data_IF_537157879854
#
_entry.id   IF_537157879854
#
_cell.length_a   1.000
_cell.length_b   1.000
_cell.length_c   1.000
_cell.angle_alpha   90.00
_cell.angle_beta   90.00
_cell.angle_gamma   90.00
#
_symmetry.space_group_name_H-M   'P 1'
#
loop_
_entity.id
_entity.type
_entity.pdbx_description
1 polymer ?
#
# COMPACT_ATOMS: atom_id res chain seq x y z
N UNK A 1 22.10 -11.75 -5.57
CA UNK A 1 21.42 -10.25 -5.71
C UNK A 1 19.90 -10.58 -5.54
N UNK A 2 19.67 -9.66 -4.85
CA UNK A 2 18.05 -10.14 -4.01
C UNK A 2 17.32 -8.30 -4.08
N UNK A 3 16.01 -8.62 -5.06
CA UNK A 3 15.39 -7.19 -5.26
C UNK A 3 14.39 -7.04 -4.67
N UNK A 4 14.06 -6.20 -3.76
CA UNK A 4 12.50 -6.57 -2.98
C UNK A 4 11.44 -5.17 -3.88
N UNK A 5 10.57 -5.63 -3.79
CA UNK A 5 9.29 -4.40 -4.19
C UNK A 5 8.21 -4.03 -3.08
N UNK A 6 7.91 -2.29 -2.64
CA UNK A 6 6.73 -2.54 -2.05
C UNK A 6 5.67 -2.67 -3.05
N UNK A 7 4.78 -2.98 -2.76
CA UNK A 7 3.49 -2.86 -4.26
C UNK A 7 1.99 -3.40 -3.36
N UNK A 8 0.85 -3.25 -4.09
CA UNK A 8 -0.26 -3.14 -3.74
C UNK A 8 -1.00 -4.13 -4.90
N UNK A 9 -0.27 -4.06 -6.06
CA UNK A 9 -0.56 -5.32 -7.35
C UNK A 9 -2.46 -5.10 -7.34
N UNK A 10 -3.08 -4.42 -7.08
CA UNK A 10 -4.24 -3.63 -6.81
C UNK A 10 -5.06 -3.44 -8.60
N UNK A 11 -5.32 -4.28 -9.68
CA UNK A 11 -4.62 -5.91 -9.58
C UNK A 11 -2.92 -5.55 -10.21
N UNK A 12 -2.59 -6.62 -10.38
CA UNK A 12 -1.54 -7.21 -10.80
C UNK A 12 -1.29 -6.54 -12.73
N UNK A 13 -0.48 -5.71 -13.62
CA UNK A 13 -0.82 -5.93 -14.54
C UNK A 13 0.23 -5.75 -15.75
N UNK A 14 0.14 -5.50 -16.66
CA UNK A 14 1.25 -5.66 -17.89
C UNK A 14 2.23 -4.69 -17.52
N UNK A 15 1.89 -3.35 -16.84
CA UNK A 15 3.28 -2.52 -16.00
C UNK A 15 4.30 -3.34 -15.28
N UNK A 16 3.65 -3.58 -14.33
CA UNK A 16 4.07 -4.76 -13.21
C UNK A 16 5.08 -5.74 -13.44
N UNK A 17 4.39 -6.56 -14.66
CA UNK A 17 5.29 -7.48 -15.29
C UNK A 17 6.89 -7.17 -15.41
N UNK A 18 6.43 -6.01 -16.86
CA UNK A 18 7.32 -4.70 -17.02
C UNK A 18 8.34 -4.90 -16.31
N UNK A 19 8.11 -4.50 -14.49
CA UNK A 19 9.22 -4.37 -13.48
C UNK A 19 9.98 -5.63 -13.67
N UNK A 20 9.01 -6.36 -13.48
CA UNK A 20 10.25 -7.58 -13.11
C UNK A 20 11.15 -8.22 -14.28
N UNK A 21 10.35 -8.11 -15.60
CA UNK A 21 11.61 -8.25 -16.69
C UNK A 21 12.65 -7.19 -16.60
N UNK A 22 12.56 -5.67 -15.99
CA UNK A 22 13.91 -5.14 -15.85
C UNK A 22 14.65 -5.29 -15.08
N UNK A 23 14.46 -5.61 -13.89
CA UNK A 23 15.27 -6.43 -12.93
C UNK A 23 15.59 -7.18 -13.57
N UNK A 24 15.31 -7.99 -13.96
CA UNK A 24 16.32 -9.50 -14.77
C UNK A 24 16.96 -8.82 -15.66
N UNK A 25 16.84 -7.98 -16.59
CA UNK A 25 17.47 -7.51 -17.50
C UNK A 25 18.86 -6.93 -16.87
N UNK A 26 18.59 -5.92 -16.17
CA UNK A 26 20.09 -5.48 -15.47
C UNK A 26 20.74 -6.30 -14.67
N UNK A 27 20.11 -7.29 -13.62
CA UNK A 27 21.10 -7.90 -12.97
C UNK A 27 21.07 -9.23 -13.42
N UNK A 28 20.63 -10.21 -14.08
CA UNK A 28 20.24 -10.77 -14.31
C UNK A 28 19.61 -12.29 -14.51
N UNK A 29 18.67 -12.76 -15.12
CA UNK A 29 18.20 -13.94 -14.94
C UNK A 29 17.54 -14.78 -13.56
N UNK A 30 19.29 -15.38 -12.76
CA UNK A 30 19.04 -15.58 -11.66
C UNK A 30 18.90 -14.51 -10.53
N UNK A 31 18.26 -13.46 -10.49
CA UNK A 31 18.00 -12.63 -9.65
C UNK A 31 16.86 -12.62 -8.94
N UNK A 32 17.00 -13.00 -7.95
CA UNK A 32 15.72 -13.08 -6.99
C UNK A 32 14.97 -11.93 -6.33
N UNK A 33 13.72 -12.12 -6.49
CA UNK A 33 12.57 -11.02 -6.57
C UNK A 33 11.78 -11.17 -5.58
N UNK A 34 11.57 -10.27 -4.35
CA UNK A 34 10.66 -10.18 -3.20
C UNK A 34 9.96 -9.12 -3.22
N UNK A 35 8.23 -9.69 -3.15
CA UNK A 35 7.41 -8.31 -3.32
C UNK A 35 7.14 -8.45 -1.19
N UNK A 36 6.79 -7.32 -1.09
CA UNK A 36 6.37 -6.96 0.22
C UNK A 36 4.81 -6.31 -0.39
N UNK A 37 3.89 -6.90 -0.08
CA UNK A 37 2.18 -6.48 -0.63
C UNK A 37 1.14 -6.69 -0.20
N UNK A 38 0.66 -5.16 0.01
CA UNK A 38 -0.53 -4.68 0.87
C UNK A 38 -1.29 -6.08 0.84
N UNK A 39 -1.92 -6.45 2.28
CA UNK A 39 -2.88 -7.41 2.46
C UNK A 39 -4.35 -7.23 1.87
N UNK A 40 -5.61 -6.93 2.30
CA UNK A 40 -6.94 -6.78 1.34
C UNK A 40 -7.46 -5.55 1.56
N UNK A 41 -6.21 -4.56 2.01
CA UNK A 41 -6.32 -3.52 1.90
C UNK A 41 -5.29 -2.69 1.85
N UNK A 42 -5.48 -1.52 0.96
CA UNK A 42 -4.39 -0.35 0.16
C UNK A 42 -4.68 0.64 0.92
N UNK A 43 -2.99 1.46 0.40
CA UNK A 43 -2.50 2.49 1.19
C UNK A 43 -3.43 3.66 0.97
N UNK A 44 -4.36 3.69 -0.01
CA UNK A 44 -5.64 5.03 -0.15
C UNK A 44 -6.87 4.73 0.84
N UNK A 45 -6.69 3.47 1.78
CA UNK A 45 -7.77 3.11 2.77
C UNK A 45 -8.94 3.00 1.48
N UNK A 46 -8.60 2.34 0.98
CA UNK A 46 -9.79 0.85 0.32
C UNK A 46 -9.47 -0.48 0.40
N UNK A 47 -10.53 -1.26 0.41
CA UNK A 47 -10.31 -2.42 -0.55
C UNK A 47 -10.02 -2.65 -1.33
N UNK A 48 -8.80 -3.81 -1.45
CA UNK A 48 -8.47 -3.90 -2.91
C UNK A 48 -9.08 -4.62 -3.92
N UNK A 49 -9.33 -4.50 -4.88
CA UNK A 49 -10.34 -5.43 -6.22
C UNK A 49 -10.54 -6.67 -5.60
N UNK A 50 -8.99 -7.65 -5.40
CA UNK A 50 -9.20 -8.75 -5.41
C UNK A 50 -8.67 -8.95 -4.02
N UNK A 51 -8.92 -10.17 -3.42
CA UNK A 51 -8.03 -10.73 -2.00
C UNK A 51 -6.67 -11.28 -2.41
N UNK A 52 -6.13 -10.85 -0.85
CA UNK A 52 -4.48 -11.05 -1.21
C UNK A 52 -3.59 -12.46 -1.59
N UNK A 53 -4.78 -13.17 -1.62
CA UNK A 53 -4.48 -14.87 -2.61
C UNK A 53 -4.26 -14.59 -3.79
N UNK A 54 -5.32 -14.44 -4.86
CA UNK A 54 -4.90 -14.89 -5.76
C UNK A 54 -3.91 -13.36 -6.42
N UNK A 55 -4.11 -12.71 -5.91
CA UNK A 55 -2.85 -11.03 -5.95
C UNK A 55 -1.62 -11.84 -5.96
N UNK A 56 -1.12 -12.16 -4.34
CA UNK A 56 0.15 -12.87 -4.48
C UNK A 56 0.47 -14.19 -5.28
N UNK A 57 -0.22 -15.11 -5.54
CA UNK A 57 -0.58 -16.02 -6.99
C UNK A 57 -0.03 -15.55 -7.97
N UNK A 58 -0.52 -14.58 -8.72
CA UNK A 58 -0.41 -13.56 -9.42
C UNK A 58 1.03 -13.19 -9.62
N UNK A 59 1.40 -12.42 -8.69
CA UNK A 59 3.13 -11.55 -8.46
C UNK A 59 4.06 -13.33 -9.00
N UNK A 60 3.47 -14.30 -8.42
CA UNK A 60 4.63 -15.34 -8.13
C UNK A 60 4.64 -15.93 -10.12
N UNK A 61 3.38 -16.26 -10.66
CA UNK A 61 3.04 -16.60 -11.75
C UNK A 61 3.77 -15.54 -12.93
N UNK A 62 4.19 -14.51 -12.84
CA UNK A 62 4.04 -13.24 -13.30
C UNK A 62 6.05 -12.80 -13.16
N UNK A 63 6.75 -13.24 -12.10
CA UNK A 63 7.95 -13.42 -12.22
C UNK A 63 8.71 -13.25 -10.80
N UNK A 64 7.65 -12.84 -9.69
CA UNK A 64 8.14 -12.72 -8.15
C UNK A 64 8.63 -14.51 -7.62
N UNK A 65 9.67 -14.42 -6.61
CA UNK A 65 10.34 -14.80 -6.03
C UNK A 65 9.44 -15.82 -4.83
N UNK A 66 9.25 -14.66 -3.99
CA UNK A 66 8.94 -14.38 -2.89
C UNK A 66 7.86 -13.37 -2.55
N UNK A 67 6.15 -13.69 -2.13
CA UNK A 67 5.37 -12.80 -1.94
C UNK A 67 5.10 -12.96 -0.32
N UNK A 68 5.53 -11.72 0.22
CA UNK A 68 5.08 -11.28 1.88
C UNK A 68 4.14 -10.15 2.12
N UNK A 69 3.36 -10.37 3.04
CA UNK A 69 2.42 -9.50 3.64
C UNK A 69 2.97 -8.53 4.33
N UNK A 70 2.61 -6.87 3.58
CA UNK A 70 2.26 -6.12 4.25
C UNK A 70 0.97 -5.97 5.34
N UNK A 71 0.97 -5.98 6.97
CA UNK A 71 -0.31 -6.14 7.41
C UNK A 71 -1.04 -4.44 6.99
N UNK A 72 -2.12 -4.73 7.16
CA UNK A 72 -2.96 -3.88 7.54
C UNK A 72 -2.76 -2.55 8.34
N UNK A 73 -1.88 -3.05 9.33
CA UNK A 73 -1.27 -1.75 10.02
C UNK A 73 -0.53 -1.23 9.57
N UNK A 74 0.45 -1.81 8.40
CA UNK A 74 1.47 -0.83 7.26
C UNK A 74 0.48 -0.54 6.15
N UNK A 75 0.14 -1.13 5.52
CA UNK A 75 -0.94 -0.83 4.58
C UNK A 75 -2.14 0.54 4.96
N UNK A 76 -2.32 1.00 5.46
CA UNK A 76 -3.01 1.58 5.83
C UNK A 76 -2.67 2.86 6.34
N UNK A 77 -1.08 3.26 6.20
CA UNK A 77 -0.43 3.90 6.35
C UNK A 77 -0.71 5.62 5.35
N UNK A 78 0.42 6.64 6.39
CA UNK A 78 0.71 7.56 5.59
C UNK A 78 1.71 6.92 4.44
N UNK A 79 1.93 7.61 3.35
CA UNK A 79 3.33 7.24 2.64
C UNK A 79 4.46 7.13 3.45
N UNK A 80 4.75 7.67 4.40
CA UNK A 80 5.97 7.78 5.63
C UNK A 80 6.11 6.33 6.12
N UNK A 81 4.96 5.98 6.70
CA UNK A 81 4.82 4.73 7.15
C UNK A 81 4.47 3.54 6.35
N UNK A 82 4.28 3.45 5.24
CA UNK A 82 3.82 2.99 4.41
C UNK A 82 5.29 2.62 4.22
N UNK A 83 5.96 3.30 3.60
CA UNK A 83 7.60 2.90 3.35
C UNK A 83 8.29 2.38 4.08
N UNK A 84 8.27 3.22 5.91
CA UNK A 84 9.33 2.49 6.40
C UNK A 84 8.76 0.81 6.86
N UNK A 85 7.34 0.27 6.91
CA UNK A 85 7.27 -0.65 7.18
C UNK A 85 7.83 -1.65 5.61
N UNK A 86 7.43 -1.16 4.87
CA UNK A 86 7.77 -2.34 3.75
C UNK A 86 9.22 -2.41 3.46
N UNK A 87 9.81 -1.16 4.10
CA UNK A 87 11.83 -1.43 3.85
C UNK A 87 12.15 -2.09 5.32
N UNK A 88 11.69 -2.40 5.84
CA UNK A 88 11.75 -3.12 7.78
C UNK A 88 11.56 -4.69 7.16
N UNK A 89 10.73 -4.86 6.57
CA UNK A 89 10.29 -6.47 6.19
C UNK A 89 11.38 -6.68 4.90
N UNK A 90 11.65 -5.94 4.00
CA UNK A 90 12.52 -6.30 2.93
C UNK A 90 14.20 -6.08 3.25
N UNK A 91 14.58 -4.97 3.81
CA UNK A 91 15.82 -4.64 4.17
C UNK A 91 16.56 -6.09 4.79
N UNK A 92 15.88 -7.31 5.61
CA UNK A 92 16.27 -8.54 5.78
C UNK A 92 16.23 -9.48 4.90
N UNK A 93 15.86 -9.48 3.66
CA UNK A 93 16.38 -10.37 2.68
C UNK A 93 16.83 -9.62 1.21
N UNK A 94 16.86 -8.40 1.02
CA UNK A 94 16.89 -7.33 -0.38
C UNK A 94 18.41 -6.98 -0.03
N UNK A 95 18.93 -6.54 -0.63
CA UNK A 95 20.16 -5.91 -1.43
C UNK A 95 19.65 -4.39 -1.91
N UNK A 96 18.21 -4.74 -2.88
CA UNK A 96 17.96 -3.43 -3.53
C UNK A 96 16.46 -2.83 -3.52
N UNK A 97 16.04 -2.13 -3.35
CA UNK A 97 14.46 -1.35 -3.49
C UNK A 97 14.35 -1.30 -4.81
N UNK A 98 13.43 -1.73 -5.69
CA UNK A 98 13.26 -1.31 -6.53
C UNK A 98 11.92 -0.90 -6.78
N UNK A 99 11.64 0.51 -7.26
CA UNK A 99 10.45 1.06 -7.66
C UNK A 99 10.47 1.79 -8.48
N UNK A 100 8.63 2.29 -9.21
CA UNK A 100 8.25 2.82 -10.28
C UNK A 100 8.62 4.51 -9.82
N UNK A 101 9.05 5.07 -10.91
CA UNK A 101 9.48 7.03 -10.30
C UNK A 101 9.44 7.33 -11.95
N UNK A 102 8.95 8.68 -11.87
CA UNK A 102 8.30 9.29 -13.30
C UNK A 102 9.92 10.09 -13.33
N UNK A 103 11.05 10.71 -12.50
CA UNK A 103 12.52 11.08 -12.91
C UNK A 103 13.49 9.61 -12.87
N UNK A 104 13.45 8.90 -12.00
CA UNK A 104 14.05 7.89 -12.57
C UNK A 104 15.59 8.13 -12.00
N UNK A 105 15.74 9.34 -11.34
CA UNK A 105 16.92 9.71 -10.79
C UNK A 105 17.37 9.37 -8.97
N UNK A 106 18.08 8.37 -8.87
CA UNK A 106 18.23 7.65 -7.65
C UNK A 106 19.05 9.14 -6.60
N UNK A 107 19.86 9.59 -7.55
CA UNK A 107 20.61 10.91 -6.72
C UNK A 107 19.78 11.84 -6.27
N UNK A 108 18.86 12.26 -7.30
CA UNK A 108 17.94 12.96 -6.72
C UNK A 108 17.08 12.90 -5.51
N UNK A 109 16.42 12.12 -5.54
CA UNK A 109 15.60 10.88 -4.64
C UNK A 109 16.16 10.49 -3.10
N UNK A 110 17.78 10.33 -3.25
CA UNK A 110 18.44 9.84 -2.23
C UNK A 110 18.78 11.69 -1.29
N UNK A 111 19.24 12.66 -2.46
CA UNK A 111 19.93 13.94 -1.79
C UNK A 111 18.25 14.78 -1.30
N UNK A 112 16.72 13.97 -1.99
CA UNK A 112 15.80 15.29 -1.33
C UNK A 112 15.42 14.33 0.05
N UNK A 113 15.58 13.03 0.22
CA UNK A 113 15.25 12.17 1.48
C UNK A 113 16.37 12.60 2.67
N UNK A 114 17.55 12.76 2.36
CA UNK A 114 18.38 13.07 3.15
C UNK A 114 18.21 14.67 3.45
N UNK A 115 17.96 15.87 2.61
CA UNK A 115 17.61 17.19 3.17
C UNK A 115 16.28 16.62 4.23
N UNK A 116 15.39 15.68 4.01
CA UNK A 116 14.16 16.02 4.86
C UNK A 116 14.67 15.43 6.25
N UNK A 117 15.29 15.09 6.29
CA UNK A 117 15.88 14.26 7.55
C UNK A 117 16.79 15.15 8.22
N UNK A 118 17.32 16.32 7.36
CA UNK A 118 18.19 17.27 8.25
C UNK A 118 17.50 17.79 9.23
N UNK A 119 18.49 18.57 10.02
CA UNK A 119 17.94 18.91 11.18
C UNK A 119 17.64 20.39 10.76
N UNK A 120 17.72 21.01 9.70
CA UNK A 120 17.28 22.57 9.11
C UNK A 120 15.91 22.37 8.59
N UNK A 121 15.49 21.29 7.94
CA UNK A 121 14.02 20.87 7.37
C UNK A 121 12.92 21.40 8.25
N UNK A 122 12.94 20.95 9.27
CA UNK A 122 11.95 20.99 10.12
C UNK A 122 11.15 22.67 10.66
N UNK A 123 12.51 23.06 10.85
CA UNK A 123 12.64 24.81 10.96
C UNK A 123 11.90 25.38 9.87
N UNK A 124 12.26 25.31 8.55
CA UNK A 124 12.27 26.12 7.55
C UNK A 124 10.34 25.73 6.90
N UNK A 125 10.16 24.19 6.93
CA UNK A 125 8.53 23.33 6.74
C UNK A 125 7.64 24.71 7.70
N UNK A 126 8.20 25.03 8.90
CA UNK A 126 7.30 25.58 9.47
C UNK A 126 6.82 26.77 9.52
N UNK A 127 8.25 27.62 9.22
CA UNK A 127 8.22 28.99 8.37
C UNK A 127 7.28 29.12 7.19
N UNK A 128 7.33 28.04 6.48
CA UNK A 128 6.17 27.86 5.25
C UNK A 128 4.78 27.58 5.81
N UNK A 129 4.82 26.58 6.54
CA UNK A 129 3.03 26.70 7.59
C UNK A 129 2.70 27.94 8.10
N UNK A 130 3.45 28.26 8.50
CA UNK A 130 2.92 29.59 9.53
C UNK A 130 2.50 30.67 8.83
N UNK A 131 2.89 30.89 7.00
CA UNK A 131 2.13 31.66 6.21
C UNK A 131 1.35 31.09 5.62
N UNK A 132 0.62 29.89 6.02
CA UNK A 132 -0.97 29.25 5.58
C UNK A 132 -0.74 28.67 4.28
N UNK A 133 0.67 28.52 3.42
CA UNK A 133 0.58 27.08 2.94
C UNK A 133 -0.16 25.41 3.45
N UNK A 134 -0.17 25.24 2.29
CA UNK A 134 -0.65 23.71 2.58
C UNK A 134 0.54 22.61 2.70
N UNK A 135 0.34 21.90 3.82
CA UNK A 135 1.81 20.92 3.90
C UNK A 135 2.92 20.10 2.50
N UNK A 136 1.87 19.92 1.55
CA UNK A 136 2.61 19.77 0.22
C UNK A 136 3.61 21.22 0.18
N UNK A 137 2.62 22.46 -0.18
CA UNK A 137 2.90 23.15 -0.58
C UNK A 137 4.36 23.94 0.13
N UNK A 138 4.01 23.93 1.48
CA UNK A 138 5.15 24.25 2.44
C UNK A 138 6.61 23.12 2.35
N UNK A 139 5.89 22.17 2.09
CA UNK A 139 7.44 21.15 1.87
C UNK A 139 8.09 21.39 0.99
N UNK A 140 7.86 21.87 -0.33
CA UNK A 140 8.04 21.97 -1.79
C UNK A 140 8.53 22.83 -1.21
N UNK A 141 8.23 24.31 -0.75
CA UNK A 141 8.66 25.49 -0.74
C UNK A 141 9.91 25.57 0.16
N UNK A 142 10.28 24.78 1.20
CA UNK A 142 11.27 24.42 2.28
C UNK A 142 12.26 23.76 1.47
N UNK A 143 12.17 22.72 0.51
CA UNK A 143 13.46 22.21 -0.28
C UNK A 143 13.70 23.29 -1.00
N UNK A 144 13.08 23.93 -2.13
CA UNK A 144 13.43 24.94 -2.77
C UNK A 144 14.05 25.61 -1.85
N UNK A 145 13.94 26.09 -0.84
CA UNK A 145 15.30 27.25 0.19
C UNK A 145 16.62 26.11 0.27
N UNK A 146 16.53 24.96 0.23
CA UNK A 146 17.59 24.07 0.31
C UNK A 146 18.08 24.03 -1.35
N UNK A 147 17.74 24.52 -2.04
CA UNK A 147 18.64 24.88 -3.42
C UNK A 147 17.94 22.97 -4.10
N UNK A 148 17.08 22.41 -3.56
CA UNK A 148 16.35 21.20 -4.18
C UNK A 148 15.44 21.44 -4.79
N UNK A 149 15.06 20.51 -6.14
CA UNK A 149 13.53 21.12 -6.89
C UNK A 149 13.15 19.95 -7.93
N UNK A 150 12.29 19.68 -7.84
CA UNK A 150 12.05 18.71 -8.74
C UNK A 150 10.93 17.21 -8.30
N UNK A 151 11.01 17.04 -7.07
CA UNK A 151 10.10 16.06 -6.67
C UNK A 151 9.09 16.21 -6.38
N UNK A 152 8.23 16.28 -7.34
CA UNK A 152 6.93 16.52 -7.00
C UNK A 152 5.67 15.72 -7.63
N UNK A 153 6.05 14.72 -8.45
CA UNK A 153 5.26 13.74 -9.21
C UNK A 153 4.81 12.71 -8.07
N UNK A 154 3.97 12.07 -7.87
CA UNK A 154 3.10 11.00 -6.85
C UNK A 154 3.76 9.70 -6.37
N UNK A 155 4.94 9.22 -7.75
CA UNK A 155 5.54 8.06 -7.65
C UNK A 155 7.17 8.31 -7.36
N UNK A 156 7.46 9.32 -7.28
CA UNK A 156 8.75 10.02 -7.07
C UNK A 156 8.74 10.31 -5.56
N UNK A 157 7.57 11.55 -5.25
CA UNK A 157 7.14 11.39 -3.40
C UNK A 157 6.95 10.65 -2.84
N UNK A 158 6.37 8.82 -3.11
CA UNK A 158 6.68 7.88 -2.79
C UNK A 158 8.13 7.38 -2.11
N UNK A 159 8.91 7.44 -4.10
CA UNK A 159 10.28 7.11 -3.77
C UNK A 159 11.03 8.08 -2.74
N UNK A 160 11.22 9.05 -2.57
CA UNK A 160 11.83 9.49 -1.47
C UNK A 160 11.05 9.23 -0.15
N UNK A 161 10.02 8.99 -0.04
CA UNK A 161 9.43 8.22 1.36
C UNK A 161 10.38 6.46 1.30
N UNK A 162 10.68 6.03 0.92
CA UNK A 162 11.38 4.84 0.65
C UNK A 162 12.92 5.33 0.86
N UNK A 163 13.52 6.25 0.21
CA UNK A 163 14.56 6.47 0.66
C UNK A 163 14.92 6.86 1.91
N UNK A 164 14.16 8.33 2.90
CA UNK A 164 13.97 7.96 3.90
C UNK A 164 14.09 7.03 5.04
N UNK A 165 13.23 6.06 4.85
CA UNK A 165 13.17 4.81 5.42
C UNK A 165 14.45 3.53 5.47
N UNK A 166 15.35 3.71 4.45
CA UNK A 166 16.29 2.84 4.11
C UNK A 166 17.38 4.07 5.17
N UNK A 167 17.25 5.17 4.68
CA UNK A 167 18.68 6.47 5.89
C UNK A 167 17.67 6.00 7.22
N UNK A 168 16.76 6.50 7.69
CA UNK A 168 16.51 6.48 9.39
C UNK A 168 16.47 5.06 9.60
N UNK A 169 16.36 3.61 8.81
CA UNK A 169 16.70 2.66 9.01
C UNK A 169 18.13 2.00 9.82
N UNK A 170 19.06 3.13 8.73
CA UNK A 170 20.44 2.39 8.01
C UNK A 170 20.23 0.58 7.82
N UNK A 171 19.70 0.98 6.85
CA UNK A 171 18.84 -0.30 5.95
C UNK A 171 20.36 0.03 5.08
N UNK A 172 20.75 -1.32 4.67
CA UNK A 172 21.69 -1.73 3.82
C UNK A 172 21.20 -2.36 2.43
N UNK A 173 20.40 -1.03 1.79
CA UNK A 173 19.79 -1.06 0.60
C UNK A 173 19.89 -0.13 -0.42
N UNK A 174 20.72 -0.54 -1.61
CA UNK A 174 20.32 -0.13 -2.92
C UNK A 174 18.82 0.80 -3.45
N UNK A 175 18.81 1.57 -3.81
CA UNK A 175 17.61 1.90 -4.71
C UNK A 175 17.36 1.60 -6.46
N UNK A 176 16.55 1.16 -6.48
CA UNK A 176 16.78 0.88 -8.02
C UNK A 176 15.17 1.48 -9.15
N UNK A 177 15.27 3.14 -9.05
CA UNK A 177 13.66 3.40 -9.48
C UNK A 177 13.58 3.29 -10.68
N UNK A 178 12.32 2.85 -11.41
CA UNK A 178 12.40 2.18 -12.52
C UNK A 178 11.63 3.75 -13.31
N UNK A 179 11.68 3.69 -14.64
CA UNK A 179 11.00 4.91 -15.29
C UNK A 179 10.14 4.66 -15.37
N UNK A 180 8.50 4.95 -14.94
CA UNK A 180 7.43 5.08 -15.80
C UNK A 180 7.06 5.76 -16.61
N UNK A 181 6.28 5.23 -17.69
CA UNK A 181 5.83 5.47 -18.97
C UNK A 181 4.23 5.59 -18.75
N UNK A 182 3.55 6.71 -19.23
CA UNK A 182 2.33 7.02 -18.93
C UNK A 182 2.12 7.43 -18.32
N UNK A 183 0.57 8.40 -17.90
CA UNK A 183 -0.28 9.23 -17.06
C UNK A 183 -0.97 8.49 -15.65
N UNK A 184 -0.19 8.65 -14.43
CA UNK A 184 -0.70 8.41 -13.09
C UNK A 184 -2.67 8.33 -13.11
N UNK A 185 -3.26 9.55 -13.91
CA UNK A 185 -4.21 9.92 -13.39
C UNK A 185 -5.19 9.76 -14.74
N UNK A 186 -4.62 8.99 -15.58
CA UNK A 186 -5.56 8.34 -16.66
C UNK A 186 -6.50 7.38 -16.67
N UNK A 187 -7.60 7.78 -16.52
CA UNK A 187 -9.35 6.96 -16.48
C UNK A 187 -9.38 6.35 -17.19
N UNK A 188 -9.25 6.60 -18.09
CA UNK A 188 -9.05 5.79 -19.70
C UNK A 188 -7.72 4.70 -19.03
N UNK A 189 -7.89 3.54 -19.74
CA UNK A 189 -6.83 2.59 -20.02
C UNK A 189 -6.07 2.74 -21.42
N UNK A 190 -4.89 3.26 -21.50
CA UNK A 190 -4.03 2.73 -22.13
C UNK A 190 -3.43 1.73 -22.50
N UNK A 191 -3.73 1.18 -23.71
CA UNK A 191 -3.34 -0.27 -24.52
C UNK A 191 -2.07 -0.37 -24.49
N UNK A 192 -0.79 0.00 -23.83
CA UNK A 192 0.82 0.02 -23.80
C UNK A 192 0.92 0.17 -22.53
N UNK A 193 0.43 1.26 -21.45
CA UNK A 193 0.63 1.35 -20.58
C UNK A 193 -0.39 1.59 -19.03
N UNK A 194 -1.56 0.89 -19.21
CA UNK A 194 -2.67 0.55 -18.13
C UNK A 194 -2.41 0.84 -17.10
N UNK A 195 -2.81 2.09 -16.19
CA UNK A 195 -3.50 2.36 -15.11
C UNK A 195 -4.24 1.48 -14.17
N UNK A 196 -3.30 0.97 -12.91
CA UNK A 196 -4.68 -0.06 -11.93
C UNK A 196 -6.06 0.74 -11.63
N UNK A 197 -5.82 1.74 -11.65
CA UNK A 197 -7.37 2.91 -11.86
C UNK A 197 -8.44 1.91 -12.69
N UNK A 198 -7.93 2.69 -13.79
CA UNK A 198 -8.85 1.90 -15.09
C UNK A 198 -8.80 0.82 -14.91
N UNK A 199 -8.00 -0.31 -15.10
CA UNK A 199 -8.26 -1.66 -14.95
C UNK A 199 -9.25 -1.96 -13.96
N UNK A 200 -8.93 -1.26 -12.63
CA UNK A 200 -10.26 -1.16 -11.93
C UNK A 200 -11.66 -1.35 -12.02
N UNK A 201 -11.66 -0.46 -13.01
CA UNK A 201 -13.06 0.48 -13.45
C UNK A 201 -13.42 -0.60 -14.34
N UNK A 202 -12.60 -1.07 -15.57
CA UNK A 202 -13.19 -2.19 -16.53
C UNK A 202 -13.66 -3.34 -15.78
N UNK A 203 -12.64 -3.83 -15.02
CA UNK A 203 -13.40 -5.15 -13.59
C UNK A 203 -14.75 -4.82 -13.31
N UNK A 204 -15.15 -3.66 -12.56
CA UNK A 204 -16.13 -3.88 -12.13
C UNK A 204 -17.25 -3.74 -12.95
N UNK A 205 -17.35 -2.63 -14.13
CA UNK A 205 -18.26 -1.80 -14.78
C UNK A 205 -18.42 -2.52 -16.58
N UNK A 206 -17.35 -3.00 -17.31
CA UNK A 206 -17.27 -3.34 -18.60
C UNK A 206 -16.54 -4.76 -18.43
N UNK A 207 -16.43 -5.17 -17.81
CA UNK A 207 -15.56 -6.84 -18.20
C UNK A 207 -14.50 -6.91 -19.17
N UNK A 208 -13.77 -5.58 -19.48
CA UNK A 208 -12.99 -5.85 -21.00
C UNK A 208 -11.49 -5.40 -20.26
N UNK A 209 -10.98 -5.57 -19.21
CA UNK A 209 -10.02 -5.89 -19.08
C UNK A 209 -9.14 -6.51 -18.99
N UNK A 210 -9.11 -7.79 -19.72
CA UNK A 210 -8.28 -9.26 -19.79
C UNK A 210 -6.82 -8.52 -20.89
N UNK A 211 -7.24 -7.52 -22.07
CA UNK A 211 -5.93 -6.67 -22.57
C UNK A 211 -4.86 -6.48 -21.59
N UNK A 212 -5.41 -6.04 -20.53
CA UNK A 212 -4.08 -5.46 -19.37
C UNK A 212 -3.55 -5.94 -18.67
N UNK A 213 -3.76 -7.47 -18.74
CA UNK A 213 -3.27 -8.07 -17.42
C UNK A 213 -2.36 -9.73 -18.51
N UNK A 214 -1.01 -10.12 -17.46
CA UNK A 214 -1.05 -10.89 -18.05
C UNK A 214 -1.55 -12.30 -18.44
N UNK A 215 -1.32 -12.62 -19.58
CA UNK A 215 -2.68 -14.11 -20.22
C UNK A 215 -2.58 -15.26 -18.51
N UNK A 216 -1.52 -15.33 -17.86
CA UNK A 216 -0.98 -16.27 -17.27
C UNK A 216 -1.64 -16.17 -15.78
N UNK A 217 -2.74 -14.98 -15.79
CA UNK A 217 -3.46 -14.87 -14.46
C UNK A 217 -4.78 -14.71 -14.84
N UNK A 218 -4.98 -14.11 -15.94
CA UNK A 218 -6.77 -14.09 -16.57
C UNK A 218 -7.32 -14.78 -15.82
N UNK A 219 -6.76 -16.33 -15.89
CA UNK A 219 -8.70 -17.27 -15.17
C UNK A 219 -8.42 -16.87 -13.73
N UNK A 220 -7.20 -16.84 -13.05
CA UNK A 220 -7.08 -16.45 -11.75
C UNK A 220 -8.25 -15.30 -11.69
N UNK A 221 -8.15 -14.25 -12.38
CA UNK A 221 -8.61 -13.14 -11.66
C UNK A 221 -10.89 -12.66 -12.32
N UNK A 222 -10.53 -14.19 -13.25
CA UNK A 222 -12.21 -14.35 -13.11
C UNK A 222 -12.43 -15.18 -12.29
N UNK A 223 -11.89 -15.94 -11.87
CA UNK A 223 -12.71 -16.85 -10.90
C UNK A 223 -12.67 -16.43 -9.52
N UNK A 224 -11.65 -15.21 -8.82
CA UNK A 224 -11.62 -14.47 -7.87
C UNK A 224 -13.00 -13.53 -7.67
N UNK A 225 -13.70 -13.35 -6.97
CA UNK A 225 -14.80 -12.23 -6.56
C UNK A 225 -13.76 -10.83 -6.34
N UNK A 226 -14.78 -10.07 -6.88
CA UNK A 226 -14.38 -8.86 -7.01
C UNK A 226 -14.82 -8.26 -6.06
N UNK A 227 -14.16 -6.84 -5.15
CA UNK A 227 -14.51 -6.02 -4.04
C UNK A 227 -14.11 -4.83 -4.40
N UNK A 228 -15.46 -3.89 -4.01
CA UNK A 228 -15.75 -2.26 -4.38
C UNK A 228 -15.79 -2.14 -3.03
N UNK A 229 -15.52 -0.62 -2.86
CA UNK A 229 -16.20 0.60 -1.81
C UNK A 229 -17.64 0.45 -1.93
N UNK A 230 -17.84 0.47 -2.73
CA UNK A 230 -19.34 0.67 -3.17
C UNK A 230 -20.50 -0.04 -2.54
N UNK A 231 -20.09 -1.14 -2.62
CA UNK A 231 -20.72 -2.35 -1.86
C UNK A 231 -19.93 -2.65 -0.12
N UNK A 232 -19.59 -2.51 0.32
CA UNK A 232 -19.42 -2.35 1.48
C UNK A 232 -19.53 -0.43 2.16
N UNK A 233 -20.16 0.27 1.36
CA UNK A 233 -20.65 1.45 1.66
C UNK A 233 -21.57 1.26 3.23
N UNK A 234 -22.31 0.88 2.53
CA UNK A 234 -23.44 0.31 3.91
C UNK A 234 -23.30 0.02 5.49
N UNK A 235 -21.93 -0.70 5.58
CA UNK A 235 -21.16 -1.45 6.51
C UNK A 235 -20.39 0.05 6.92
N UNK A 236 -19.91 0.58 6.08
CA UNK A 236 -19.06 1.76 6.39
C UNK A 236 -20.30 2.71 7.14
N UNK A 237 -21.31 2.95 6.88
CA UNK A 237 -22.19 4.23 6.80
C UNK A 237 -22.40 3.46 8.49
N UNK A 238 -22.25 2.66 9.17
CA UNK A 238 -23.44 1.85 9.95
C UNK A 238 -21.94 1.65 10.95
N UNK A 239 -21.06 1.59 10.90
CA UNK A 239 -19.89 1.76 11.65
C UNK A 239 -20.01 3.20 12.04
N UNK A 240 -20.01 4.47 11.24
CA UNK A 240 -19.70 6.01 11.42
C UNK A 240 -20.84 6.24 12.27
N UNK A 241 -21.79 5.89 12.12
CA UNK A 241 -23.17 6.29 12.61
C UNK A 241 -23.51 5.61 14.03
N UNK A 242 -22.65 4.51 14.62
CA UNK A 242 -23.01 4.02 15.84
C UNK A 242 -21.94 4.95 16.64
N UNK A 243 -20.57 4.72 16.23
CA UNK A 243 -19.66 5.56 17.01
C UNK A 243 -19.75 6.46 18.01
N UNK A 244 -19.56 6.51 19.30
CA UNK A 244 -19.58 7.57 20.39
C UNK A 244 -17.98 8.77 19.55
N UNK A 245 -18.21 10.08 20.57
CA UNK A 245 -17.89 10.93 20.26
C UNK A 245 -15.95 10.71 20.70
N UNK A 246 -16.19 9.80 21.32
CA UNK A 246 -14.54 9.43 22.09
C UNK A 246 -14.23 8.32 21.23
N UNK A 247 -15.02 7.38 20.85
CA UNK A 247 -14.27 6.96 19.43
C UNK A 247 -13.63 7.50 18.24
N UNK A 248 -14.51 8.74 18.03
CA UNK A 248 -14.05 9.35 16.85
C UNK A 248 -12.54 10.32 17.26
N UNK A 249 -12.53 10.64 18.38
CA UNK A 249 -11.33 11.26 19.17
C UNK A 249 -10.12 10.10 18.96
N UNK A 250 -10.48 9.01 19.34
CA UNK A 250 -9.29 8.63 19.68
C UNK A 250 -8.84 7.35 17.82
N UNK A 251 -9.54 8.00 17.04
CA UNK A 251 -9.36 7.59 15.51
C UNK A 251 -7.68 7.99 15.15
N UNK A 252 -6.81 6.87 14.61
CA UNK A 252 -6.12 7.72 13.84
C UNK A 252 -6.10 8.62 12.14
N UNK A 253 -5.17 9.82 12.63
CA UNK A 253 -4.82 10.22 11.16
C UNK A 253 -6.30 11.46 11.77
N UNK A 254 -6.56 11.71 12.62
CA UNK A 254 -8.27 12.44 13.33
C UNK A 254 -7.43 14.05 14.15
N UNK A 255 -6.37 13.87 14.41
CA UNK A 255 -5.01 15.18 14.91
C UNK A 255 -6.00 16.08 14.32
N UNK A 256 -5.61 17.66 15.24
CA UNK A 256 -6.12 18.82 14.75
C UNK A 256 -7.36 19.12 14.54
N UNK A 257 -8.16 18.14 14.69
CA UNK A 257 -9.55 18.70 14.29
C UNK A 257 -10.17 17.98 13.85
N UNK A 258 -9.39 17.41 12.54
CA UNK A 258 -10.19 16.55 11.51
C UNK A 258 -11.06 15.76 11.96
N UNK A 259 -10.77 14.57 13.13
CA UNK A 259 -11.96 13.49 13.69
C UNK A 259 -13.90 14.29 14.05
N UNK A 260 -13.66 15.52 14.44
CA UNK A 260 -14.82 16.29 14.25
C UNK A 260 -15.39 16.65 13.32
N UNK A 261 -14.45 16.65 12.37
CA UNK A 261 -14.94 16.93 10.85
C UNK A 261 -15.65 15.61 10.26
N UNK A 262 -15.06 14.63 10.32
CA UNK A 262 -15.54 13.01 9.84
C UNK A 262 -16.68 12.98 11.06
N UNK A 263 -16.91 13.11 11.62
CA UNK A 263 -17.87 12.81 12.70
C UNK A 263 -19.26 13.78 12.86
N UNK A 264 -18.90 15.20 12.68
CA UNK A 264 -20.25 16.05 12.36
C UNK A 264 -20.54 15.31 10.68
N UNK A 265 -19.99 15.32 9.82
CA UNK A 265 -20.42 14.93 8.28
C UNK A 265 -21.00 13.33 8.57
N UNK A 266 -20.68 12.71 9.44
CA UNK A 266 -21.24 11.15 8.97
C UNK A 266 -22.35 11.12 9.76
N UNK A 267 -22.83 12.73 10.80
CA UNK A 267 -24.25 12.78 10.97
C UNK A 267 -25.09 12.87 10.58
N UNK A 268 -25.02 14.29 9.29
CA UNK A 268 -25.82 14.92 8.47
C UNK A 268 -25.71 14.35 6.97
N UNK A 269 -24.56 13.81 6.53
CA UNK A 269 -25.14 13.50 5.21
C UNK A 269 -25.31 11.58 5.11
N UNK A 270 -25.64 11.38 3.64
CA UNK A 270 -26.49 10.13 3.34
C UNK A 270 -25.30 9.10 2.92
N UNK A 271 -24.01 9.66 1.84
CA UNK A 271 -23.18 8.61 1.42
C UNK A 271 -21.75 9.06 1.65
N UNK A 272 -21.03 8.06 2.18
CA UNK A 272 -19.77 8.24 2.01
C UNK A 272 -19.04 9.09 1.56
N UNK A 273 -18.93 9.40 0.19
CA UNK A 273 -18.44 10.12 -1.17
C UNK A 273 -19.13 11.14 -0.07
N UNK A 274 -20.47 11.84 0.20
CA UNK A 274 -20.60 12.92 0.65
C UNK A 274 -20.32 13.43 1.98
N UNK A 275 -20.43 12.52 2.61
CA UNK A 275 -19.29 12.64 4.53
C UNK A 275 -18.02 13.20 4.02
N UNK A 276 -16.63 12.28 2.98
CA UNK A 276 -15.65 12.55 3.10
C UNK A 276 -15.33 13.74 2.21
N UNK A 277 -15.91 14.27 1.01
CA UNK A 277 -16.13 15.90 0.51
C UNK A 277 -16.89 16.40 1.81
N UNK A 278 -18.00 15.90 2.77
CA UNK A 278 -18.27 17.61 3.53
C UNK A 278 -16.96 17.96 4.65
N UNK A 279 -16.32 16.70 5.08
CA UNK A 279 -15.29 16.75 6.05
C UNK A 279 -13.60 16.89 5.38
N UNK A 280 -13.78 16.96 4.12
CA UNK A 280 -12.46 17.42 3.43
C UNK A 280 -12.54 19.09 3.39
N UNK A 281 -11.26 19.48 3.88
CA UNK A 281 -10.54 21.05 4.16
C UNK A 281 -9.46 20.57 2.91
N UNK A 282 -8.82 22.74 2.31
CA UNK A 282 -7.54 22.63 1.99
C UNK A 282 -6.45 22.16 2.69
N UNK A 283 -6.41 21.82 4.19
CA UNK A 283 -5.46 21.72 4.95
C UNK A 283 -4.98 19.98 4.93
N UNK A 284 -6.36 18.86 4.39
CA UNK A 284 -6.06 17.66 4.95
C UNK A 284 -6.13 17.30 3.33
N UNK A 285 -5.21 16.05 3.19
CA UNK A 285 -5.66 15.59 1.58
C UNK A 285 -6.85 14.35 1.55
N UNK A 286 -7.50 14.62 0.39
CA UNK A 286 -8.51 12.82 0.18
C UNK A 286 -8.20 11.76 0.86
N UNK A 287 -7.11 11.35 0.86
CA UNK A 287 -6.67 10.20 1.33
C UNK A 287 -5.91 9.77 2.50
N UNK A 288 -5.91 10.98 2.95
CA UNK A 288 -5.97 10.74 4.99
C UNK A 288 -7.47 10.86 5.40
N UNK A 289 -8.57 11.34 4.64
CA UNK A 289 -9.89 11.14 5.31
C UNK A 289 -10.34 9.66 4.69
N UNK A 290 -9.93 9.15 3.70
CA UNK A 290 -10.36 7.45 3.42
C UNK A 290 -9.12 6.72 3.91
N UNK A 291 -8.07 6.84 4.40
CA UNK A 291 -7.95 6.13 5.91
C UNK A 291 -8.69 6.14 6.81
N UNK A 292 -8.84 7.32 7.45
CA UNK A 292 -9.06 7.37 8.97
C UNK A 292 -10.33 6.36 8.88
N UNK A 293 -11.63 7.12 7.41
CA UNK A 293 -12.99 6.36 7.19
C UNK A 293 -12.92 4.55 7.23
N UNK A 294 -11.43 4.25 6.84
CA UNK A 294 -11.57 2.96 6.83
C UNK A 294 -11.33 2.14 8.01
N UNK A 295 -10.03 2.76 8.83
CA UNK A 295 -9.44 2.75 10.48
C UNK A 295 -10.60 2.16 11.03
N UNK A 296 -11.60 3.63 11.28
CA UNK A 296 -13.37 3.68 11.56
C UNK A 296 -13.61 2.45 12.01
N UNK A 297 -13.92 1.77 10.42
CA UNK A 297 -14.93 0.69 9.81
C UNK A 297 -14.33 -0.45 10.53
N UNK A 298 -12.61 -0.70 10.26
CA UNK A 298 -11.71 -1.91 11.24
C UNK A 298 -11.80 -1.87 12.29
N UNK A 299 -11.66 -0.80 12.88
CA UNK A 299 -11.94 -0.45 14.46
C UNK A 299 -10.28 -0.46 14.82
N UNK A 300 -9.51 0.26 13.93
CA UNK A 300 -8.01 0.16 14.25
C UNK A 300 -7.61 1.24 15.21
N UNK A 301 -6.87 1.45 15.83
CA UNK A 301 -6.60 2.17 16.65
C UNK A 301 -4.78 3.29 16.61
N UNK A 302 -4.63 4.14 17.33
CA UNK A 302 -3.23 4.77 16.76
C UNK A 302 -2.14 3.69 17.54
N UNK A 303 -2.79 2.73 18.23
CA UNK A 303 -1.93 2.31 19.05
C UNK A 303 -1.53 1.02 17.82
N UNK A 304 -2.45 0.38 17.59
CA UNK A 304 -2.60 -0.59 16.31
C UNK A 304 -1.01 -0.39 15.30
N UNK A 305 -1.14 0.72 14.94
CA UNK A 305 -0.68 1.55 13.36
C UNK A 305 0.40 1.73 13.92
N UNK A 306 1.29 2.00 15.59
CA UNK A 306 2.52 1.97 15.79
C UNK A 306 3.10 0.69 16.39
N UNK A 307 2.18 -0.09 16.61
CA UNK A 307 2.90 -1.64 16.86
C UNK A 307 3.50 -2.08 16.15
N UNK A 308 4.79 -2.87 16.68
CA UNK A 308 5.64 -3.68 15.74
C UNK A 308 5.35 -5.37 15.54
N UNK A 309 5.03 -5.31 14.14
CA UNK A 309 4.56 -6.89 14.19
C UNK A 309 5.46 -7.83 14.14
N UNK A 310 5.70 -8.50 14.94
CA UNK A 310 6.56 -9.33 15.46
C UNK A 310 6.93 -10.93 14.27
N UNK A 311 6.42 -11.12 13.01
CA UNK A 311 6.64 -11.95 12.17
C UNK A 311 6.21 -11.45 11.07
N UNK A 312 6.89 -12.01 9.76
CA UNK A 312 6.35 -11.59 8.50
C UNK A 312 5.17 -12.79 7.91
N UNK A 313 4.51 -13.17 7.42
CA UNK A 313 3.66 -13.73 7.07
C UNK A 313 3.85 -13.71 5.23
N UNK A 314 4.08 -15.01 4.98
CA UNK A 314 4.04 -15.70 3.88
C UNK A 314 3.12 -16.41 2.83
N UNK A 315 3.07 -15.16 1.88
CA UNK A 315 1.41 -15.20 1.07
C UNK A 315 1.55 -16.62 0.12
N UNK A 316 2.95 -16.24 -1.23
CA UNK A 316 3.32 -16.78 -1.94
C UNK A 316 4.67 -16.96 -2.47
N UNK A 317 5.13 -18.27 -3.06
CA UNK A 317 6.68 -18.48 -3.18
C UNK A 317 7.21 -19.26 -4.28
N UNK A 318 8.17 -19.66 -4.66
CA UNK A 318 8.41 -20.59 -5.63
C UNK A 318 9.31 -21.04 -5.07
N UNK A 319 10.69 -22.09 -5.68
CA UNK A 319 11.59 -22.91 -5.75
C UNK A 319 13.04 -21.60 -5.03
N UNK A 320 12.29 -20.61 -5.82
CA UNK A 320 13.99 -19.74 -5.05
C UNK A 320 13.42 -18.62 -4.38
N UNK A 321 12.05 -18.33 -3.89
CA UNK A 321 11.93 -17.88 -2.65
C UNK A 321 11.80 -18.75 -1.34
N UNK A 322 11.59 -20.33 -1.59
CA UNK A 322 11.88 -21.12 -0.29
C UNK A 322 13.60 -21.52 -0.08
N UNK A 323 14.08 -21.32 -1.12
CA UNK A 323 15.33 -20.66 -0.80
C UNK A 323 16.20 -19.56 0.43
N UNK A 324 15.66 -18.39 -0.02
CA UNK A 324 15.54 -17.31 0.17
C UNK A 324 15.27 -17.39 1.98
N UNK A 325 13.84 -17.77 2.38
CA UNK A 325 13.37 -18.24 3.29
C UNK A 325 13.92 -18.98 4.33
N UNK A 326 14.40 -20.07 3.50
CA UNK A 326 15.59 -21.10 4.47
C UNK A 326 16.46 -20.56 4.78
N UNK A 327 17.18 -19.30 4.11
CA UNK A 327 18.66 -18.89 4.61
C UNK A 327 17.87 -17.60 5.68
N UNK A 328 16.63 -16.91 5.65
CA UNK A 328 16.68 -15.36 6.81
C UNK A 328 15.99 -16.20 7.97
N UNK A 329 15.47 -17.39 8.15
CA UNK A 329 14.83 -18.33 9.55
C UNK A 329 15.59 -17.79 10.00
N UNK A 330 17.10 -17.40 10.23
CA UNK A 330 17.89 -17.57 11.72
C UNK A 330 17.93 -16.18 11.79
N UNK A 331 17.53 -14.92 11.19
CA UNK A 331 17.13 -13.92 11.91
C UNK A 331 15.93 -13.11 12.11
N UNK A 332 15.01 -13.99 11.20
CA UNK A 332 13.69 -13.23 11.32
C UNK A 332 12.37 -14.10 11.52
N UNK A 333 11.43 -13.93 12.31
CA UNK A 333 10.31 -15.02 11.78
C UNK A 333 8.99 -15.05 10.34
N UNK A 334 9.41 -15.83 9.55
CA UNK A 334 8.82 -15.65 8.70
C UNK A 334 7.21 -17.29 8.70
N UNK A 335 6.43 -16.81 8.72
CA UNK A 335 5.23 -17.33 9.28
C UNK A 335 4.18 -17.82 7.79
N UNK A 336 3.80 -19.58 7.63
CA UNK A 336 2.89 -19.58 6.74
C UNK A 336 1.40 -19.10 7.73
N UNK A 337 0.19 -19.36 6.99
CA UNK A 337 -1.08 -19.49 7.81
C UNK A 337 -1.37 -20.05 8.84
N UNK A 338 -0.82 -21.25 8.86
CA UNK A 338 -1.04 -21.93 10.16
C UNK A 338 -0.09 -21.54 11.31
N UNK A 339 1.06 -21.23 10.94
CA UNK A 339 2.13 -20.76 12.14
C UNK A 339 1.47 -19.59 12.51
N UNK A 340 1.05 -18.53 12.06
CA UNK A 340 0.50 -17.16 12.22
C UNK A 340 -0.63 -17.51 13.23
N UNK A 341 -1.33 -18.40 13.84
CA UNK A 341 -2.78 -18.72 14.78
C UNK A 341 -2.14 -18.22 15.54
N UNK A 342 -2.61 -17.32 16.41
CA UNK A 342 -2.06 -17.56 17.96
C UNK A 342 -1.90 -16.12 18.43
N UNK A 343 -1.13 -15.81 17.35
CA UNK A 343 -0.30 -14.02 17.20
C UNK A 343 -1.75 -13.12 17.56
N UNK A 344 -1.04 -12.28 18.20
CA UNK A 344 -1.90 -10.57 18.35
C UNK A 344 -2.21 -10.42 17.09
N UNK A 345 -1.34 -9.76 16.24
CA UNK A 345 -1.82 -8.77 14.91
C UNK A 345 -1.99 -10.52 14.06
N UNK A 346 -2.27 -11.53 14.64
CA UNK A 346 -3.15 -12.41 13.47
C UNK A 346 -4.70 -12.44 13.95
N UNK A 347 -5.06 -11.96 14.98
CA UNK A 347 -6.56 -12.28 15.50
C UNK A 347 -7.24 -10.58 15.27
N UNK A 348 -6.35 -9.54 14.49
CA UNK A 348 -6.21 -8.56 14.19
C UNK A 348 -6.57 -8.45 12.54
N UNK A 349 -5.94 -9.12 12.03
CA UNK A 349 -6.11 -9.60 10.64
C UNK A 349 -7.06 -10.40 10.15
N UNK A 350 -7.08 -11.47 11.02
CA UNK A 350 -8.54 -12.07 10.97
C UNK A 350 -10.22 -11.30 10.94
N UNK A 351 -9.87 -10.49 11.64
CA UNK A 351 -10.99 -9.50 11.57
C UNK A 351 -10.74 -8.48 10.46
N UNK A 352 -9.87 -7.89 10.01
CA UNK A 352 -10.07 -7.35 9.31
C UNK A 352 -10.48 -7.95 7.76
N UNK A 353 -9.88 -9.22 7.47
CA UNK A 353 -10.33 -10.20 6.81
C UNK A 353 -11.88 -10.18 6.73
N UNK A 354 -12.27 -10.93 7.61
CA UNK A 354 -13.48 -11.00 8.25
C UNK A 354 -14.76 -9.69 6.99
N UNK A 355 -14.05 -8.43 7.56
CA UNK A 355 -14.69 -7.30 7.33
C UNK A 355 -14.42 -7.01 5.72
N UNK A 356 -13.10 -7.42 5.10
CA UNK A 356 -12.86 -7.52 3.71
C UNK A 356 -14.08 -7.84 2.90
N UNK A 357 -14.75 -9.24 3.36
CA UNK A 357 -15.73 -10.15 2.39
C UNK A 357 -17.19 -9.17 2.84
N UNK A 358 -16.91 -8.34 3.46
CA UNK A 358 -18.27 -6.84 2.82
C UNK A 358 -18.35 -6.14 2.11
N UNK A 359 -17.40 -6.26 1.12
CA UNK A 359 -16.81 -5.55 0.12
C UNK A 359 -17.05 -6.41 -1.15
N UNK A 360 -17.20 -7.48 -1.40
CA UNK A 360 -17.51 -8.20 -2.33
C UNK A 360 -18.94 -7.64 -3.26
N UNK A 361 -18.83 -8.00 -4.51
CA UNK A 361 -19.81 -7.04 -5.38
C UNK A 361 -21.07 -7.83 -5.63
N UNK A 362 -20.99 -9.09 -5.57
CA UNK A 362 -21.82 -9.93 -5.61
C UNK A 362 -22.58 -10.91 -4.36
N UNK A 363 -22.11 -10.89 -2.92
CA UNK A 363 -22.90 -11.41 -1.80
C UNK A 363 -21.18 -11.14 -0.91
N UNK A 364 -21.43 -11.11 0.36
CA UNK A 364 -21.23 -11.02 1.54
C UNK A 364 -20.32 -12.41 1.16
N UNK A 365 -18.99 -12.61 1.29
CA UNK A 365 -18.02 -13.72 2.29
C UNK A 365 -18.19 -13.78 3.59
N UNK A 366 -17.80 -15.58 3.50
CA UNK A 366 -17.57 -15.66 4.86
C UNK A 366 -16.83 -15.19 6.03
N UNK A 367 -16.87 -15.06 6.97
CA UNK A 367 -15.68 -14.51 7.88
C UNK A 367 -15.17 -14.94 8.61
N UNK A 368 -14.60 -16.40 8.11
CA UNK A 368 -13.49 -17.54 8.17
C UNK A 368 -12.41 -17.64 7.21
N UNK A 369 -12.73 -16.44 5.56
CA UNK A 369 -11.74 -16.44 4.91
C UNK A 369 -10.26 -16.25 4.74
N UNK A 370 -9.85 -15.72 6.52
CA UNK A 370 -8.09 -15.48 6.55
C UNK A 370 -7.93 -17.03 6.85
N UNK A 371 -8.05 -18.05 8.01
CA UNK A 371 -8.04 -19.23 8.63
C UNK A 371 -7.93 -20.26 7.23
N UNK A 372 -9.12 -20.00 6.36
CA UNK A 372 -8.70 -20.46 5.25
C UNK A 372 -7.57 -20.59 3.87
N UNK A 373 -6.97 -19.45 3.95
CA UNK A 373 -5.88 -19.16 2.96
C UNK A 373 -5.03 -20.16 3.42
N UNK A 374 -4.68 -20.65 2.08
CA UNK A 374 -2.98 -21.64 1.87
C UNK A 374 -2.30 -20.65 1.31
N UNK A 375 -1.13 -20.96 1.75
CA UNK A 375 -0.04 -20.52 0.89
C UNK A 375 0.39 -21.24 -0.17
N UNK A 376 0.04 -20.14 -1.24
CA UNK A 376 0.34 -20.63 -2.32
C UNK A 376 1.90 -21.18 -3.42
N UNK A 377 2.34 -22.31 -3.11
CA UNK A 377 3.67 -22.57 -4.04
C UNK A 377 3.42 -23.21 -5.15
N UNK A 378 4.56 -22.61 -6.07
CA UNK A 378 4.21 -22.69 -7.90
C UNK A 378 5.80 -23.76 -7.88
N UNK A 379 5.33 -24.51 -8.42
CA UNK A 379 6.82 -25.38 -8.66
C UNK A 379 7.76 -25.26 -9.79
#
# INVERSE_FOLDING_TARGET
MTVGIICEYNPLHLGHRKQFEAIRAQFGPETAIVCAMSGNYVQRGAPAILAKSPRAMAAVLCGADLVLELPVTVSLQSAEGFAAGGVRILSRLCDTLCFGSESADPTALMTTAEALLSAEFPSLLRAHLDTGKSFPAARQAALAEMGLSGVSLPNDILGVEYCKAILSQNAAMDILPIRREGSYHSETADEENPSAAAIRNLMLYSHNWLPFVPREVRHIFEQAPHHSLSAGERAILARLRTMTDQEFEALPYGSEGLWRALMHASRQEATLEDILTRAKSKRYTRSRLDRMAMCAFLGLTQADLEAEVPYTRVLAFNARGRRLLNRAKKTHTYLNTGEAVGHPHWILEQRCTSLYGLFNTCSPELPQAESCGRVYYHK
#
